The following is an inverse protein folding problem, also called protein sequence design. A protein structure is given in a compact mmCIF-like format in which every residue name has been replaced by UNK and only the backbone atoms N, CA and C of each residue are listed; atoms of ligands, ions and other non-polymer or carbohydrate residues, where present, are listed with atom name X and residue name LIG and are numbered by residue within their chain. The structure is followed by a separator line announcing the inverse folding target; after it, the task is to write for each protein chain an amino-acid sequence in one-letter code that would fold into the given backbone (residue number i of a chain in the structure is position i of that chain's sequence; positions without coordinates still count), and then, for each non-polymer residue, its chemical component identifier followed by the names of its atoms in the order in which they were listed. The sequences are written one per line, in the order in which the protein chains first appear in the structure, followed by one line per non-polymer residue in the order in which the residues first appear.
data_IF_928715775276
#
_entry.id   IF_928715775276
#
_cell.length_a   1.000
_cell.length_b   1.000
_cell.length_c   1.000
_cell.angle_alpha   90.00
_cell.angle_beta   90.00
_cell.angle_gamma   90.00
#
_symmetry.space_group_name_H-M   'P 1'
#
loop_
_entity.id
_entity.type
_entity.pdbx_description
1 polymer ?
#
# COMPACT_ATOMS: atom_id res chain seq x y z
N UNK A 1 -0.57 -53.18 25.18
CA UNK A 1 0.77 -51.98 24.92
C UNK A 1 0.14 -51.34 23.43
N UNK A 2 -0.11 -50.17 23.51
CA UNK A 2 -0.78 -49.45 22.43
C UNK A 2 0.59 -48.65 22.03
N UNK A 3 0.81 -48.41 21.14
CA UNK A 3 2.14 -48.58 20.10
C UNK A 3 2.45 -46.90 19.97
N UNK A 4 3.45 -46.65 20.59
CA UNK A 4 4.01 -45.29 20.79
C UNK A 4 3.79 -44.43 19.76
N UNK A 5 3.39 -44.93 18.24
CA UNK A 5 2.82 -44.26 17.23
C UNK A 5 1.50 -43.71 17.61
N UNK A 6 0.81 -44.52 18.32
CA UNK A 6 -0.85 -44.29 18.56
C UNK A 6 -1.21 -42.72 19.16
N UNK A 7 -0.15 -43.08 20.39
CA UNK A 7 0.48 -42.07 21.45
C UNK A 7 0.46 -40.83 20.86
N UNK A 8 1.12 -40.39 19.83
CA UNK A 8 1.86 -39.63 19.13
C UNK A 8 0.71 -38.73 17.91
N UNK A 9 -0.23 -39.53 17.70
CA UNK A 9 -1.14 -39.00 16.69
C UNK A 9 -2.57 -38.66 17.72
N UNK A 10 -2.55 -39.33 18.91
CA UNK A 10 -3.45 -38.79 20.00
C UNK A 10 -2.82 -37.43 20.33
N UNK A 11 -1.66 -37.18 20.89
CA UNK A 11 -1.33 -36.14 21.36
C UNK A 11 -1.11 -34.99 20.48
N UNK A 12 -1.25 -35.31 19.19
CA UNK A 12 -0.85 -34.67 17.58
C UNK A 12 -2.49 -34.19 17.22
N UNK A 13 -3.31 -35.09 17.77
CA UNK A 13 -4.64 -34.52 17.56
C UNK A 13 -5.38 -33.66 18.33
N UNK A 14 -5.07 -33.84 19.99
CA UNK A 14 -5.31 -33.05 20.94
C UNK A 14 -4.54 -31.74 20.81
N UNK A 15 -3.19 -31.39 20.26
CA UNK A 15 -2.70 -30.24 19.80
C UNK A 15 -2.96 -29.51 18.35
N UNK A 16 -3.85 -30.12 17.97
CA UNK A 16 -4.51 -29.59 16.42
C UNK A 16 -5.86 -29.23 16.83
N UNK A 17 -6.65 -29.74 18.46
CA UNK A 17 -8.08 -28.50 18.76
C UNK A 17 -7.51 -27.44 19.21
N UNK A 18 -6.48 -27.57 19.58
CA UNK A 18 -6.24 -26.14 21.14
C UNK A 18 -5.41 -24.97 19.82
N UNK A 19 -5.45 -24.86 18.60
CA UNK A 19 -5.60 -23.68 17.85
C UNK A 19 -6.73 -23.16 16.97
N UNK A 20 -7.85 -23.35 16.85
CA UNK A 20 -8.92 -22.43 16.70
C UNK A 20 -8.86 -21.75 17.86
N UNK A 21 -9.26 -20.63 17.34
CA UNK A 21 -9.88 -19.42 18.01
C UNK A 21 -11.28 -20.17 18.61
N UNK A 22 -11.56 -19.53 19.91
CA UNK A 22 -12.91 -19.96 19.91
C UNK A 22 -14.11 -18.87 19.65
N UNK A 23 -15.56 -19.73 19.89
CA UNK A 23 -16.31 -18.56 18.75
C UNK A 23 -16.70 -17.73 19.79
N UNK A 24 -16.33 -17.54 20.83
CA UNK A 24 -16.42 -15.83 21.68
C UNK A 24 -15.54 -14.71 21.25
N UNK A 25 -14.23 -15.45 21.36
CA UNK A 25 -12.61 -15.04 20.32
C UNK A 25 -13.15 -13.62 19.18
N UNK A 26 -13.49 -14.97 18.13
CA UNK A 26 -13.80 -14.40 16.70
C UNK A 26 -15.19 -13.25 16.71
N UNK A 27 -16.09 -13.80 18.09
CA UNK A 27 -17.60 -12.66 18.20
C UNK A 27 -16.54 -11.32 18.78
N UNK A 28 -15.88 -11.20 19.37
CA UNK A 28 -15.41 -10.25 20.05
C UNK A 28 -14.06 -9.42 19.33
N UNK A 29 -13.36 -9.75 18.46
CA UNK A 29 -12.26 -9.58 17.53
C UNK A 29 -13.12 -9.29 16.33
N UNK A 30 -14.36 -9.45 15.68
CA UNK A 30 -15.35 -8.81 14.61
C UNK A 30 -16.38 -7.67 15.19
N UNK A 31 -16.60 -7.69 16.51
CA UNK A 31 -16.94 -6.62 17.03
C UNK A 31 -16.28 -5.59 17.08
N UNK A 32 -14.84 -5.64 17.49
CA UNK A 32 -13.80 -4.46 17.36
C UNK A 32 -13.40 -4.23 15.99
N UNK A 33 -13.10 -4.97 14.95
CA UNK A 33 -12.73 -4.82 13.81
C UNK A 33 -14.04 -3.71 12.62
N UNK A 34 -15.22 -4.34 13.43
CA UNK A 34 -16.41 -3.50 12.66
C UNK A 34 -16.96 -1.95 13.07
N UNK A 35 -16.53 -1.96 14.53
CA UNK A 35 -17.20 -0.87 15.33
C UNK A 35 -15.55 0.02 14.63
N UNK A 36 -14.33 -0.11 14.45
CA UNK A 36 -13.36 0.58 14.41
C UNK A 36 -13.43 1.56 12.89
N UNK A 37 -13.76 2.96 12.61
CA UNK A 37 -13.37 3.28 11.90
C UNK A 37 -12.32 3.05 10.45
N UNK A 38 -11.03 3.08 11.28
CA UNK A 38 -9.67 3.12 10.66
C UNK A 38 -9.13 1.71 10.87
N UNK A 39 -8.58 0.88 9.88
CA UNK A 39 -8.18 -0.39 10.26
C UNK A 39 -6.90 -0.25 11.33
N UNK A 40 -7.03 -1.73 11.60
CA UNK A 40 -6.68 -1.77 13.28
C UNK A 40 -4.54 -2.75 13.25
N UNK A 41 -4.10 -2.34 13.59
CA UNK A 41 -2.62 -3.14 13.62
C UNK A 41 -3.18 -4.52 14.25
N UNK A 42 -2.38 -5.87 14.29
CA UNK A 42 -2.62 -6.81 15.50
C UNK A 42 -2.26 -6.39 16.65
N UNK A 43 -1.41 -5.91 16.80
CA UNK A 43 -0.68 -5.08 18.17
C UNK A 43 -1.63 -4.43 19.29
N UNK A 44 -2.27 -4.00 18.10
CA UNK A 44 -3.82 -2.76 19.30
C UNK A 44 -5.02 -3.92 19.22
N UNK A 45 -5.37 -4.80 18.47
CA UNK A 45 -6.13 -5.79 18.66
C UNK A 45 -6.21 -6.63 19.69
N UNK A 46 -4.64 -7.41 19.55
CA UNK A 46 -3.74 -7.83 21.14
C UNK A 46 -4.61 -7.10 22.58
N UNK A 47 -4.49 -5.69 22.39
CA UNK A 47 -3.93 -5.13 23.78
C UNK A 47 -5.98 -4.89 24.00
N UNK A 48 -6.53 -5.72 23.21
CA UNK A 48 -7.93 -5.21 23.59
C UNK A 48 -8.78 -6.42 23.90
N UNK A 49 -7.94 -7.71 23.38
CA UNK A 49 -8.77 -9.14 23.45
C UNK A 49 -8.59 -9.44 24.72
N UNK A 50 -9.12 -10.32 24.99
CA UNK A 50 -8.88 -10.96 26.74
C UNK A 50 -7.48 -11.38 26.54
N UNK A 51 -6.86 -11.75 27.42
CA UNK A 51 -5.05 -12.34 28.04
C UNK A 51 -5.23 -13.95 27.52
N UNK A 52 -4.45 -14.22 26.98
CA UNK A 52 -4.66 -15.61 25.99
C UNK A 52 -4.78 -16.01 24.73
N UNK A 53 -5.68 -15.23 24.45
CA UNK A 53 -6.27 -15.13 22.96
C UNK A 53 -5.18 -14.86 22.00
N UNK A 54 -5.09 -16.33 20.99
CA UNK A 54 -4.16 -15.72 20.07
C UNK A 54 -4.83 -15.11 19.09
N UNK A 55 -4.55 -13.92 19.26
CA UNK A 55 -5.09 -13.03 18.17
C UNK A 55 -4.80 -13.14 16.33
N UNK A 56 -3.36 -13.97 16.41
CA UNK A 56 -3.20 -14.08 14.78
C UNK A 56 -3.76 -15.28 13.89
N UNK A 57 -3.97 -16.09 14.81
CA UNK A 57 -5.12 -17.67 14.74
C UNK A 57 -6.30 -17.18 14.39
N UNK A 58 -6.76 -16.19 15.44
CA UNK A 58 -8.53 -16.08 15.68
C UNK A 58 -8.29 -14.72 13.50
N UNK A 59 -8.12 -14.34 13.39
CA UNK A 59 -7.69 -13.09 12.24
C UNK A 59 -7.91 -14.17 11.34
N UNK A 60 -7.16 -15.15 11.14
CA UNK A 60 -6.75 -16.22 9.97
C UNK A 60 -8.07 -16.94 9.92
N UNK A 61 -9.09 -17.28 11.09
CA UNK A 61 -9.69 -17.99 11.24
C UNK A 61 -11.41 -16.90 10.37
N UNK A 62 -11.12 -16.07 10.89
CA UNK A 62 -11.99 -14.60 10.74
C UNK A 62 -12.01 -14.26 9.41
N UNK A 63 -10.69 -13.97 8.80
CA UNK A 63 -10.56 -14.03 7.57
C UNK A 63 -11.35 -15.21 6.75
N UNK A 64 -11.03 -16.12 6.96
CA UNK A 64 -11.55 -17.70 6.21
C UNK A 64 -13.61 -17.42 6.16
N UNK A 65 -13.56 -17.25 7.72
CA UNK A 65 -14.91 -17.63 7.17
C UNK A 65 -15.73 -16.04 6.99
N UNK A 66 -14.81 -15.39 6.49
CA UNK A 66 -16.03 -13.93 5.68
C UNK A 66 -15.47 -14.09 4.18
N UNK A 67 -14.47 -15.03 4.26
CA UNK A 67 -14.16 -15.09 2.40
C UNK A 67 -15.33 -15.13 1.40
N UNK A 68 -16.25 -15.71 1.82
CA UNK A 68 -17.40 -16.03 0.82
C UNK A 68 -18.58 -15.26 1.17
N UNK A 69 -18.71 -14.11 1.91
CA UNK A 69 -19.56 -13.32 1.88
C UNK A 69 -19.36 -11.83 1.37
N UNK A 70 -20.25 -10.98 1.28
CA UNK A 70 -20.45 -9.98 0.62
C UNK A 70 -19.80 -8.23 1.35
N UNK A 71 -18.87 -8.74 2.29
CA UNK A 71 -17.74 -8.03 3.10
C UNK A 71 -16.44 -9.08 3.49
N UNK A 72 -15.04 -8.76 3.54
CA UNK A 72 -14.22 -9.40 3.06
C UNK A 72 -13.45 -8.69 4.26
N UNK A 73 -12.68 -10.14 5.69
CA UNK A 73 -11.53 -9.00 5.88
C UNK A 73 -10.24 -9.48 5.41
N UNK A 74 -9.56 -8.09 5.21
CA UNK A 74 -8.72 -7.48 4.26
C UNK A 74 -7.42 -7.12 5.30
N UNK A 75 -6.36 -7.24 4.68
CA UNK A 75 -5.02 -6.69 5.33
C UNK A 75 -4.62 -6.01 4.44
N UNK A 76 -4.25 -4.10 4.72
CA UNK A 76 -3.77 -3.32 4.09
C UNK A 76 -2.79 -2.60 4.88
N UNK A 77 -1.98 -2.30 4.54
CA UNK A 77 -0.76 -1.87 5.34
C UNK A 77 -0.19 -2.29 6.17
N UNK A 78 -0.08 -3.32 6.59
CA UNK A 78 -0.25 -4.19 8.05
C UNK A 78 -1.27 -4.28 8.90
N UNK A 79 -2.48 -3.37 8.79
CA UNK A 79 -2.99 -3.15 9.02
C UNK A 79 -4.58 -4.42 8.41
N UNK A 80 -5.84 -4.61 9.70
CA UNK A 80 -6.86 -4.89 9.68
C UNK A 80 -8.21 -4.47 9.42
N UNK A 81 -9.05 -4.71 8.26
CA UNK A 81 -10.34 -3.70 7.82
C UNK A 81 -11.29 -4.76 7.57
N UNK A 82 -12.72 -4.92 7.62
CA UNK A 82 -13.35 -5.39 6.90
C UNK A 82 -13.70 -4.03 5.51
N UNK A 83 -13.88 -5.01 4.41
CA UNK A 83 -14.11 -4.14 3.13
C UNK A 83 -15.19 -5.17 2.22
N UNK A 84 -15.77 -3.99 1.64
CA UNK A 84 -17.14 -4.40 0.19
C UNK A 84 -16.07 -5.95 -0.51
N UNK A 85 -16.66 -6.92 -0.77
CA UNK A 85 -15.90 -8.01 -1.61
C UNK A 85 -15.75 -7.48 -2.50
N UNK A 86 -14.57 -7.70 -3.53
CA UNK A 86 -14.24 -6.99 -4.77
C UNK A 86 -15.39 -7.74 -5.74
N UNK A 87 -16.07 -8.31 -5.81
CA UNK A 87 -17.18 -8.44 -6.87
C UNK A 87 -18.18 -7.67 -6.91
N UNK A 88 -18.32 -7.46 -5.34
CA UNK A 88 -19.68 -6.36 -5.52
C UNK A 88 -19.53 -4.79 -5.70
N UNK A 89 -18.04 -4.48 -5.52
CA UNK A 89 -17.60 -3.39 -5.95
C UNK A 89 -18.18 -2.29 -6.93
N UNK A 90 -19.01 -2.78 -7.90
CA UNK A 90 -19.25 -2.09 -8.65
C UNK A 90 -21.17 -1.85 -7.92
N UNK A 91 -21.61 -2.18 -7.04
CA UNK A 91 -22.99 -1.47 -5.85
C UNK A 91 -21.95 0.01 -5.27
N UNK A 92 -20.69 -0.04 -5.47
CA UNK A 92 -19.90 1.48 -4.50
C UNK A 92 -20.32 2.46 -5.33
N UNK A 93 -20.01 1.68 -6.39
CA UNK A 93 -20.13 2.86 -7.88
C UNK A 93 -20.79 3.98 -7.94
N UNK A 94 -22.30 4.03 -7.45
CA UNK A 94 -23.22 4.87 -7.91
C UNK A 94 -23.23 5.72 -7.08
N UNK A 95 -22.12 5.87 -5.78
CA UNK A 95 -22.68 7.24 -5.16
C UNK A 95 -21.19 8.32 -4.75
N UNK A 96 -19.99 7.80 -5.69
CA UNK A 96 -18.94 8.68 -5.51
C UNK A 96 -18.94 9.68 -6.37
N UNK A 97 -19.52 10.84 -5.39
CA UNK A 97 -19.45 12.28 -6.41
C UNK A 97 -18.09 12.35 -6.40
N UNK A 98 -17.93 12.96 -7.57
CA UNK A 98 -17.14 13.29 -8.45
C UNK A 98 -15.41 13.55 -7.91
N UNK A 99 -14.81 12.55 -7.12
CA UNK A 99 -13.51 12.28 -6.99
C UNK A 99 -12.87 12.65 -8.36
N UNK A 100 -12.21 13.94 -8.61
CA UNK A 100 -11.30 14.17 -9.37
C UNK A 100 -10.71 13.76 -9.61
N UNK A 101 -10.69 12.69 -11.22
CA UNK A 101 -10.34 11.89 -11.94
C UNK A 101 -8.54 12.02 -12.21
N UNK A 102 -7.82 11.38 -11.90
CA UNK A 102 -6.74 11.84 -11.88
C UNK A 102 -5.88 12.16 -13.85
N UNK A 103 -5.42 13.03 -14.09
CA UNK A 103 -5.10 12.56 -15.47
C UNK A 103 -4.01 11.84 -15.78
N UNK A 104 -3.94 11.06 -17.63
CA UNK A 104 -2.74 10.43 -17.95
C UNK A 104 -1.81 10.60 -17.00
N UNK A 105 -1.16 12.12 -16.82
CA UNK A 105 -0.20 12.23 -16.68
C UNK A 105 0.41 11.95 -15.11
N UNK A 106 -0.71 12.09 -15.04
CA UNK A 106 -0.81 11.70 -13.03
C UNK A 106 -0.92 10.43 -12.45
N UNK A 107 -1.70 9.43 -13.45
CA UNK A 107 -1.52 7.94 -13.37
C UNK A 107 0.02 7.49 -13.69
N UNK A 108 0.66 8.04 -14.63
CA UNK A 108 1.80 7.59 -15.43
C UNK A 108 2.74 8.26 -14.35
N UNK A 109 2.79 9.05 -13.43
CA UNK A 109 3.97 9.66 -12.57
C UNK A 109 3.92 8.78 -10.77
N UNK A 110 2.45 8.74 -10.93
CA UNK A 110 2.25 7.73 -9.36
C UNK A 110 2.67 6.40 -9.37
N UNK A 111 2.25 5.38 -10.92
CA UNK A 111 2.94 4.56 -11.38
C UNK A 111 4.95 4.26 -11.05
N UNK A 112 5.14 5.56 -11.79
CA UNK A 112 6.53 5.75 -11.61
C UNK A 112 7.19 5.47 -10.05
N UNK A 113 6.49 6.48 -9.36
CA UNK A 113 6.79 6.56 -8.32
C UNK A 113 6.46 5.41 -7.31
N UNK A 114 5.58 4.68 -7.83
CA UNK A 114 5.21 3.60 -7.19
C UNK A 114 6.57 2.28 -7.38
N UNK A 115 6.82 1.70 -7.83
CA UNK A 115 8.19 1.21 -8.99
C UNK A 115 9.12 1.22 -8.54
N UNK A 116 9.69 2.87 -8.44
CA UNK A 116 11.06 3.10 -8.79
C UNK A 116 11.40 3.96 -7.42
N UNK A 117 10.63 4.08 -6.36
CA UNK A 117 10.61 4.96 -5.05
C UNK A 117 11.92 4.69 -4.30
N UNK A 118 12.78 5.54 -3.76
CA UNK A 118 12.64 6.86 -3.59
C UNK A 118 12.96 7.42 -5.21
N UNK A 119 12.62 8.32 -5.74
CA UNK A 119 12.62 8.92 -6.95
C UNK A 119 12.47 10.18 -6.78
N UNK A 120 13.54 11.15 -7.87
CA UNK A 120 13.35 12.79 -7.83
C UNK A 120 12.71 12.84 -9.49
N UNK A 121 12.41 14.11 -9.06
CA UNK A 121 11.51 14.64 -10.07
C UNK A 121 12.57 14.43 -11.76
N UNK A 122 13.31 14.55 -11.62
CA UNK A 122 14.31 14.07 -12.73
C UNK A 122 14.28 13.21 -13.37
N UNK A 123 14.58 12.45 -12.13
CA UNK A 123 14.39 10.84 -12.49
C UNK A 123 12.87 10.24 -13.19
N UNK A 124 11.50 10.74 -12.55
CA UNK A 124 10.33 10.50 -12.93
C UNK A 124 10.62 10.97 -14.78
N UNK A 125 10.78 12.22 -14.71
CA UNK A 125 11.06 12.90 -16.30
C UNK A 125 11.76 12.23 -17.14
N UNK A 126 13.00 11.77 -16.89
CA UNK A 126 13.85 10.34 -17.61
C UNK A 126 13.03 9.30 -18.33
N UNK A 127 12.27 8.51 -17.10
CA UNK A 127 11.96 7.83 -17.00
C UNK A 127 10.24 7.82 -18.43
N UNK A 128 9.49 9.05 -17.99
CA UNK A 128 8.39 9.24 -18.99
C UNK A 128 9.18 9.58 -20.17
N UNK A 129 10.25 9.86 -20.26
CA UNK A 129 10.53 10.73 -21.88
C UNK A 129 9.79 12.28 -21.96
N UNK A 130 9.02 12.65 -21.06
CA UNK A 130 8.70 13.96 -21.58
C UNK A 130 8.52 14.48 -20.20
N UNK A 131 8.75 16.18 -20.29
CA UNK A 131 8.88 17.33 -18.81
C UNK A 131 7.52 17.14 -18.37
N UNK A 132 7.65 17.30 -17.10
CA UNK A 132 5.90 16.81 -16.19
C UNK A 132 6.09 18.16 -15.65
N UNK A 133 4.61 18.87 -16.01
CA UNK A 133 4.20 19.96 -15.69
C UNK A 133 4.09 19.77 -13.62
N UNK A 134 4.66 21.05 -13.28
CA UNK A 134 4.53 21.40 -11.62
C UNK A 134 2.93 20.83 -11.31
N UNK A 135 2.02 21.26 -12.02
CA UNK A 135 1.15 20.99 -11.14
C UNK A 135 0.31 19.06 -10.45
N UNK A 136 1.28 18.58 -11.74
CA UNK A 136 1.04 17.41 -12.07
C UNK A 136 1.27 16.50 -10.67
N UNK A 137 2.60 17.18 -10.06
CA UNK A 137 3.13 16.30 -8.78
C UNK A 137 2.63 16.83 -7.73
N UNK A 138 1.82 18.54 -7.51
CA UNK A 138 1.54 18.96 -6.80
C UNK A 138 -0.05 18.12 -6.55
N UNK A 139 -0.84 17.76 -7.98
CA UNK A 139 -1.94 17.25 -7.68
C UNK A 139 -2.16 15.47 -6.90
N UNK A 140 -1.35 15.17 -6.81
CA UNK A 140 -0.69 13.69 -6.01
C UNK A 140 -0.01 14.06 -4.67
N UNK A 141 0.68 14.96 -4.48
CA UNK A 141 0.69 15.55 -3.19
C UNK A 141 0.02 15.70 -2.46
N UNK A 142 -1.51 16.82 -3.08
CA UNK A 142 -2.74 16.94 -2.75
C UNK A 142 -3.56 15.32 -2.04
N UNK A 143 -3.44 14.34 -3.09
CA UNK A 143 -3.95 13.59 -2.89
C UNK A 143 -3.88 12.48 -1.53
N UNK A 144 -2.49 12.92 -0.98
CA UNK A 144 -1.88 11.93 -0.25
C UNK A 144 -1.35 10.76 -0.23
N UNK A 145 -1.39 10.40 -1.32
CA UNK A 145 -0.49 8.97 -1.82
C UNK A 145 0.93 9.32 -2.07
N UNK A 146 1.59 10.15 -2.14
CA UNK A 146 2.73 10.49 -2.43
C UNK A 146 3.50 11.04 -1.28
N UNK A 147 4.57 11.58 -0.89
CA UNK A 147 5.10 12.32 0.11
C UNK A 147 6.68 12.33 -0.44
N UNK A 148 7.27 13.25 -0.45
CA UNK A 148 8.48 13.91 0.07
C UNK A 148 8.84 13.22 0.93
N UNK A 149 10.12 12.02 0.50
CA UNK A 149 11.00 10.97 1.19
C UNK A 149 12.40 11.60 2.52
N UNK A 150 13.51 12.34 1.25
CA UNK A 150 14.02 13.07 1.63
C UNK A 150 15.22 13.71 0.44
N UNK A 151 16.50 13.95 0.30
CA UNK A 151 17.05 14.83 -0.83
C UNK A 151 17.91 14.01 -1.31
N UNK A 152 17.94 13.73 -2.37
CA UNK A 152 19.24 13.21 -3.14
C UNK A 152 20.52 13.80 -3.28
N UNK A 153 21.57 12.82 -2.78
CA UNK A 153 22.95 13.65 -2.69
C UNK A 153 23.77 13.78 -3.59
N UNK A 154 22.86 14.80 -4.60
CA UNK A 154 23.38 15.33 -6.10
C UNK A 154 23.29 16.63 -6.02
N UNK A 155 24.46 17.16 -6.69
CA UNK A 155 24.38 18.63 -7.14
C UNK A 155 23.01 19.06 -7.11
N UNK A 156 22.19 20.18 -6.31
CA UNK A 156 21.34 21.01 -6.31
C UNK A 156 20.41 19.77 -4.99
N UNK A 157 20.69 19.27 -4.90
CA UNK A 157 20.08 18.32 -3.59
C UNK A 157 18.20 17.75 -3.67
N UNK A 158 18.07 17.61 -4.85
CA UNK A 158 16.40 17.46 -5.29
C UNK A 158 15.76 16.66 -4.10
N UNK A 159 14.41 16.70 -3.92
CA UNK A 159 13.40 15.99 -3.15
C UNK A 159 13.52 14.89 -3.68
N UNK A 160 13.36 13.58 -3.31
CA UNK A 160 12.89 12.23 -3.00
C UNK A 160 11.38 12.40 -2.88
N UNK A 161 10.79 11.42 -3.69
CA UNK A 161 9.12 11.06 -3.71
C UNK A 161 9.00 9.70 -3.24
N UNK A 162 8.44 8.82 -2.57
CA UNK A 162 7.65 8.09 -1.98
C UNK A 162 6.06 7.87 -2.38
N UNK A 163 5.29 6.85 -1.90
CA UNK A 163 4.48 6.46 -1.64
C UNK A 163 4.00 6.65 -0.12
N UNK A 164 2.58 6.43 0.25
CA UNK A 164 2.30 6.78 2.11
C UNK A 164 1.22 5.20 1.88
N UNK A 165 0.82 5.28 3.21
CA UNK A 165 -0.07 4.41 4.04
C UNK A 165 -1.79 4.09 2.89
N UNK A 166 -1.94 5.76 2.55
CA UNK A 166 -3.28 5.94 2.10
C UNK A 166 -3.55 5.35 1.17
N UNK A 167 -2.10 5.57 -0.38
CA UNK A 167 -1.68 4.90 -1.49
C UNK A 167 -1.76 3.47 -1.32
N UNK A 168 -1.18 2.69 -0.47
CA UNK A 168 -1.71 1.30 -0.30
C UNK A 168 -3.25 1.17 0.05
N UNK A 169 -3.69 1.66 0.99
CA UNK A 169 -5.27 1.79 1.16
C UNK A 169 -6.12 2.08 0.09
N UNK A 170 -6.02 2.77 -0.75
CA UNK A 170 -5.97 3.48 -2.07
C UNK A 170 -6.75 2.27 -2.90
N UNK A 171 -5.57 1.53 -3.14
CA UNK A 171 -5.59 0.15 -3.91
C UNK A 171 -5.16 -1.20 -3.43
N UNK A 172 -5.80 -1.22 -2.23
CA UNK A 172 -6.06 -2.14 -1.34
C UNK A 172 -4.96 -3.23 -1.38
N UNK A 173 -3.63 -2.76 -1.03
CA UNK A 173 -2.20 -3.24 -1.12
C UNK A 173 -2.31 -3.55 0.28
N UNK A 174 -1.61 -4.86 0.73
CA UNK A 174 -0.92 -5.01 2.20
C UNK A 174 0.70 -4.35 2.20
N UNK A 175 1.00 -4.33 0.83
CA UNK A 175 2.69 -3.80 1.10
C UNK A 175 2.36 -3.87 -0.42
N UNK A 176 3.49 -2.67 -0.87
CA UNK A 176 4.27 -2.43 -1.99
C UNK A 176 4.29 -3.59 -2.79
N UNK A 177 5.04 -4.60 -2.60
CA UNK A 177 5.50 -5.84 -2.65
C UNK A 177 3.79 -6.64 -3.76
N UNK A 178 3.30 -6.16 -2.92
CA UNK A 178 1.83 -6.81 -3.70
C UNK A 178 1.53 -6.29 -5.33
N UNK A 179 2.30 -4.78 -5.70
CA UNK A 179 2.23 -4.37 -6.90
C UNK A 179 2.65 -5.85 -8.02
N UNK A 180 1.60 -5.65 -9.35
CA UNK A 180 1.83 -6.60 -10.22
C UNK A 180 3.24 -6.46 -10.88
N UNK A 181 4.05 -7.86 -10.75
CA UNK A 181 4.96 -7.88 -11.58
C UNK A 181 5.26 -8.17 -13.18
N UNK A 182 6.49 -8.16 -13.40
CA UNK A 182 6.57 -8.28 -15.30
C UNK A 182 5.78 -9.40 -15.77
N UNK A 183 5.75 -10.15 -14.97
CA UNK A 183 5.20 -11.65 -15.82
C UNK A 183 3.36 -11.60 -15.73
N UNK A 184 3.02 -10.95 -14.50
CA UNK A 184 1.53 -10.74 -14.25
C UNK A 184 0.59 -9.60 -15.31
N UNK A 185 1.55 -8.61 -15.59
CA UNK A 185 1.31 -7.61 -16.44
C UNK A 185 1.41 -7.84 -17.45
N UNK A 186 2.43 -8.32 -18.29
CA UNK A 186 2.14 -9.33 -19.33
C UNK A 186 0.83 -10.37 -19.21
N UNK A 187 0.79 -11.04 -18.11
CA UNK A 187 -0.18 -11.75 -18.25
C UNK A 187 -1.77 -11.29 -18.42
N UNK A 188 -1.87 -10.13 -18.03
CA UNK A 188 -3.26 -9.47 -18.14
C UNK A 188 -2.73 -8.73 -19.55
N UNK A 189 -2.31 -8.65 -20.00
CA UNK A 189 -2.18 -7.99 -21.52
C UNK A 189 -2.11 -6.42 -21.30
N UNK A 190 -2.18 -5.69 -20.29
CA UNK A 190 -1.50 -4.23 -19.73
C UNK A 190 -0.13 -4.25 -20.69
N UNK A 191 0.87 -5.02 -20.79
CA UNK A 191 1.95 -5.08 -21.53
C UNK A 191 2.43 -5.78 -22.70
N UNK A 192 2.46 -5.01 -23.84
CA UNK A 192 2.92 -5.83 -24.99
C UNK A 192 3.94 -6.28 -25.13
N UNK A 193 3.80 -7.59 -25.58
CA UNK A 193 4.52 -8.83 -25.43
C UNK A 193 6.50 -8.63 -26.33
N UNK A 194 5.63 -7.27 -26.83
CA UNK A 194 7.57 -7.21 -27.64
C UNK A 194 8.43 -5.84 -27.19
N UNK A 195 8.39 -6.24 -25.18
CA UNK A 195 9.34 -5.41 -24.78
C UNK A 195 10.74 -5.41 -25.19
N UNK A 196 11.48 -4.35 -25.01
CA UNK A 196 13.56 -4.40 -25.62
C UNK A 196 13.55 -5.32 -24.42
N UNK A 197 14.48 -5.81 -25.01
CA UNK A 197 15.70 -6.98 -24.96
C UNK A 197 16.40 -6.50 -23.68
N UNK A 198 15.97 -7.43 -22.16
CA UNK A 198 16.72 -6.42 -20.79
C UNK A 198 15.92 -5.17 -20.29
N UNK A 199 14.42 -5.42 -20.89
CA UNK A 199 13.77 -4.62 -19.88
C UNK A 199 13.26 -5.21 -18.26
N UNK A 200 13.17 -4.72 -17.69
CA UNK A 200 12.71 -4.93 -16.20
C UNK A 200 11.62 -4.03 -15.45
N UNK A 201 10.81 -4.48 -14.72
CA UNK A 201 10.12 -3.50 -14.42
C UNK A 201 10.96 -4.12 -12.45
N UNK A 202 11.35 -3.06 -11.91
CA UNK A 202 11.68 -2.78 -10.49
C UNK A 202 11.02 -3.44 -9.63
N UNK A 203 11.48 -4.12 -8.60
CA UNK A 203 11.08 -4.98 -7.46
C UNK A 203 10.54 -4.00 -7.13
N UNK A 204 9.15 -3.38 -6.31
CA UNK A 204 8.99 -2.03 -5.59
C UNK A 204 9.21 -2.56 -3.76
N UNK A 205 9.91 -1.44 -3.15
CA UNK A 205 10.40 -1.70 -1.56
C UNK A 205 9.31 -0.70 -1.03
N UNK A 206 9.19 -1.08 0.13
CA UNK A 206 8.58 -0.30 1.64
C UNK A 206 9.19 0.01 2.57
N UNK A 207 10.58 0.10 2.12
CA UNK A 207 11.57 -0.30 3.01
C UNK A 207 11.63 1.63 3.68
N UNK A 208 11.06 1.88 5.17
CA UNK A 208 11.51 3.45 5.30
C UNK A 208 12.76 3.67 5.35
N UNK A 209 13.55 2.94 5.27
CA UNK A 209 15.25 3.28 5.80
C UNK A 209 15.79 4.68 4.68
N UNK A 210 16.06 5.81 4.38
CA UNK A 210 16.66 5.96 3.24
C UNK A 210 17.62 5.38 3.12
N UNK A 211 17.97 5.65 1.85
CA UNK A 211 18.77 4.99 0.97
C UNK A 211 20.59 5.68 0.99
N UNK A 212 21.46 5.20 1.18
CA UNK A 212 22.98 5.94 1.23
C UNK A 212 23.25 7.10 0.43
N UNK A 213 21.86 6.98 -0.47
CA UNK A 213 22.56 8.10 -1.89
C UNK A 213 21.07 9.18 -1.10
N UNK A 214 20.52 8.97 0.13
CA UNK A 214 19.53 10.50 0.78
C UNK A 214 19.75 10.71 1.99
N UNK A 215 19.58 11.75 1.99
CA UNK A 215 19.72 12.59 3.37
C UNK A 215 18.29 13.13 3.41
N UNK A 216 18.54 13.10 4.93
CA UNK A 216 16.62 13.51 5.43
C UNK A 216 16.39 14.75 5.07
N UNK A 217 14.93 14.58 5.18
CA UNK A 217 13.94 16.71 5.10
C UNK A 217 14.47 17.24 6.45
N UNK A 218 14.86 18.65 5.72
CA UNK A 218 15.39 19.38 6.76
C UNK A 218 14.04 20.58 6.84
N UNK A 219 13.70 21.18 8.07
CA UNK A 219 12.49 22.22 8.22
C UNK A 219 12.42 23.05 7.34
N UNK A 220 11.48 22.48 6.80
CA UNK A 220 10.89 24.18 5.16
C UNK A 220 10.51 23.29 3.44
N UNK A 221 11.68 21.72 4.01
CA UNK A 221 11.47 21.12 2.63
C UNK A 221 9.65 20.86 2.52
N UNK A 222 9.11 20.47 3.30
CA UNK A 222 7.44 20.03 2.96
C UNK A 222 6.78 21.65 2.64
N UNK A 223 7.38 22.78 3.00
CA UNK A 223 7.04 23.86 2.55
C UNK A 223 6.91 23.90 1.18
N UNK A 224 8.38 23.74 0.77
CA UNK A 224 8.64 23.88 -0.68
C UNK A 224 8.31 22.82 -1.42
N UNK A 225 8.03 21.66 -1.03
CA UNK A 225 7.33 20.70 -1.65
C UNK A 225 5.65 20.99 -2.39
N UNK A 226 5.32 22.11 -1.30
CA UNK A 226 3.57 22.01 -1.28
C UNK A 226 3.64 23.95 -1.60
N UNK A 227 4.84 24.64 -1.71
CA UNK A 227 5.07 25.89 -2.35
C UNK A 227 4.62 25.75 -4.15
N UNK A 228 2.97 26.97 -4.41
CA UNK A 228 2.86 27.78 -5.50
C UNK A 228 4.09 27.56 -6.56
N UNK A 229 4.05 27.44 -8.14
CA UNK A 229 5.10 27.43 -8.51
C UNK A 229 4.68 29.29 -8.80
N UNK A 230 5.88 29.61 -8.62
CA UNK A 230 6.26 31.40 -8.65
C UNK A 230 6.89 30.74 -10.39
N UNK A 231 6.02 31.46 -10.57
CA UNK A 231 6.58 31.84 -12.38
C UNK A 231 7.44 32.67 -12.73
N UNK A 232 8.34 32.62 -13.03
CA UNK A 232 9.17 33.65 -13.67
C UNK A 232 8.68 34.52 -14.66
N UNK A 233 9.20 35.43 -13.79
CA UNK A 233 8.27 36.77 -14.35
C UNK A 233 8.61 36.93 -15.74
N UNK A 234 8.35 36.77 -16.35
CA UNK A 234 8.35 37.23 -18.31
C UNK A 234 8.50 38.63 -18.31
N UNK A 235 9.90 38.90 -17.86
CA UNK A 235 10.62 40.55 -17.91
C UNK A 235 10.07 40.71 -19.30
N UNK A 236 8.62 41.74 -19.41
CA UNK A 236 8.95 42.74 -20.17
C UNK A 236 10.15 43.30 -21.02
N UNK A 237 10.33 43.08 -22.15
CA UNK A 237 11.38 43.83 -22.83
C UNK A 237 10.53 44.92 -23.72
N UNK A 238 10.81 45.96 -22.75
CA UNK A 238 10.70 47.34 -23.64
C UNK A 238 11.45 47.51 -24.95
#
# INVERSE_FOLDING_TARGET
MASLAEKRKADAEEHSVDSQARPEELRLLEALLFASAEPLDQATLAKRMPEGVDVKAALAQLQADYTSRGVNLVRIANKWTFRTAGDLSWLMTRESTETRRLSRAAIEMLAIIAYHQPVTRAEIEEIRGVVTSKGTLDVLLETGWIRPRGRRKTPGRPLTFGTTEAFLSQFSLEALGDLPGLEELKGTGLLDSRLPTGFSVPTPSDDPALRDDEDPLEVGDLELALAPAVEPDSGEES
#
